data_IF_323088764783
#
_entry.id   IF_323088764783
#
_cell.length_a   1.000
_cell.length_b   1.000
_cell.length_c   1.000
_cell.angle_alpha   90.00
_cell.angle_beta   90.00
_cell.angle_gamma   90.00
#
_symmetry.space_group_name_H-M   'P 1'
#
loop_
_entity.id
_entity.type
_entity.pdbx_description
1 polymer ?
#
# COMPACT_ATOMS: atom_id res chain seq x y z
N UNK A 1 7.38 20.37 7.06
CA UNK A 1 8.13 18.96 8.05
C UNK A 1 10.09 19.23 8.11
N UNK A 2 10.40 19.08 8.85
CA UNK A 2 11.75 19.03 8.94
C UNK A 2 12.66 18.99 7.66
N UNK A 3 13.70 19.39 7.94
CA UNK A 3 14.33 19.89 6.58
C UNK A 3 15.21 18.61 6.18
N UNK A 4 16.03 18.15 7.42
CA UNK A 4 16.51 16.71 7.31
C UNK A 4 15.85 15.56 7.44
N UNK A 5 14.55 15.67 7.30
CA UNK A 5 13.58 14.17 7.67
C UNK A 5 13.60 13.73 6.05
N UNK A 6 14.27 12.29 6.32
CA UNK A 6 13.84 10.95 5.37
C UNK A 6 12.37 10.39 5.28
N UNK A 7 12.24 10.45 3.68
CA UNK A 7 11.22 10.27 2.83
C UNK A 7 11.51 8.74 3.35
N UNK A 8 10.37 8.00 3.68
CA UNK A 8 10.44 6.31 2.91
C UNK A 8 9.02 5.71 2.68
N UNK A 9 9.26 4.64 2.04
CA UNK A 9 8.26 3.75 1.18
C UNK A 9 8.31 2.54 1.80
N UNK A 10 7.58 1.61 2.26
CA UNK A 10 7.96 0.36 2.88
C UNK A 10 6.90 -0.60 1.97
N UNK A 11 7.37 -1.68 1.57
CA UNK A 11 6.69 -2.53 0.90
C UNK A 11 6.23 -3.67 1.49
N UNK A 12 5.34 -4.44 2.44
CA UNK A 12 5.21 -5.97 2.75
C UNK A 12 5.02 -7.08 1.72
N UNK A 13 6.40 -8.07 1.57
CA UNK A 13 6.26 -8.82 1.11
C UNK A 13 5.30 -9.86 1.27
N UNK A 14 4.81 -9.73 0.01
CA UNK A 14 3.45 -11.19 -0.26
C UNK A 14 2.45 -11.26 0.82
N UNK A 15 1.95 -10.43 1.59
CA UNK A 15 1.43 -9.98 2.68
C UNK A 15 0.35 -11.11 2.48
N UNK A 16 -0.60 -11.02 1.95
CA UNK A 16 -1.97 -12.33 1.45
C UNK A 16 -1.45 -13.83 2.12
N UNK A 17 -0.06 -14.22 1.17
CA UNK A 17 0.23 -15.75 1.36
C UNK A 17 0.75 -15.50 2.59
N UNK A 18 1.13 -14.56 3.13
CA UNK A 18 2.08 -15.44 4.06
C UNK A 18 1.55 -14.93 5.58
N UNK A 19 0.43 -14.33 6.16
CA UNK A 19 0.23 -13.98 7.46
C UNK A 19 -0.23 -15.73 7.93
N UNK A 20 0.01 -16.08 8.86
CA UNK A 20 -0.10 -16.78 9.69
C UNK A 20 -1.47 -17.09 10.34
N UNK A 21 -2.39 -18.18 9.39
CA UNK A 21 -3.66 -18.45 9.89
C UNK A 21 -4.14 -18.20 10.95
N UNK A 22 -3.90 -19.45 11.98
CA UNK A 22 -3.95 -19.06 13.22
C UNK A 22 -3.85 -17.72 14.08
N UNK A 23 -2.85 -17.58 13.82
CA UNK A 23 -2.75 -15.90 14.04
C UNK A 23 -3.94 -14.68 13.44
N UNK A 24 -3.77 -14.96 12.85
CA UNK A 24 -4.74 -14.18 11.69
C UNK A 24 -6.46 -14.44 12.09
N UNK A 25 -6.59 -15.34 12.72
CA UNK A 25 -8.16 -15.81 12.85
C UNK A 25 -8.71 -15.26 14.35
N UNK A 26 -6.92 -14.99 15.22
CA UNK A 26 -6.51 -14.44 16.51
C UNK A 26 -7.11 -12.88 16.32
N UNK A 27 -6.67 -12.03 15.28
CA UNK A 27 -6.32 -10.80 14.81
C UNK A 27 -8.33 -10.51 15.15
N UNK A 28 -9.13 -11.50 14.29
CA UNK A 28 -9.98 -11.40 14.51
C UNK A 28 -10.94 -11.55 15.23
N UNK A 29 -10.59 -12.64 16.28
CA UNK A 29 -11.32 -12.55 17.49
C UNK A 29 -10.81 -11.36 18.32
N UNK A 30 -10.10 -11.06 18.13
CA UNK A 30 -9.59 -9.35 19.31
C UNK A 30 -10.29 -8.34 18.71
N UNK A 31 -10.61 -8.11 17.59
CA UNK A 31 -11.39 -7.07 16.52
C UNK A 31 -12.62 -7.21 17.58
N UNK A 32 -12.93 -8.76 16.97
CA UNK A 32 -15.06 -8.61 17.55
C UNK A 32 -14.75 -8.50 19.32
N UNK A 33 -13.89 -8.74 19.96
CA UNK A 33 -14.03 -8.55 21.58
C UNK A 33 -14.09 -6.91 21.73
N UNK A 34 -12.97 -6.27 21.23
CA UNK A 34 -12.95 -5.11 21.34
C UNK A 34 -13.83 -4.02 20.61
N UNK A 35 -15.00 -4.32 19.63
CA UNK A 35 -15.97 -3.71 19.08
C UNK A 35 -17.13 -4.74 19.19
N UNK A 36 -17.53 -5.29 19.97
CA UNK A 36 -18.81 -6.17 20.04
C UNK A 36 -20.13 -5.79 19.68
N UNK A 37 -20.54 -6.05 19.00
CA UNK A 37 -21.80 -6.00 18.07
C UNK A 37 -23.14 -7.24 18.04
N UNK A 38 -23.93 -6.92 18.44
CA UNK A 38 -24.94 -8.07 19.24
C UNK A 38 -25.84 -8.97 17.97
N UNK A 39 -25.76 -7.87 16.79
CA UNK A 39 -26.07 -8.48 15.48
C UNK A 39 -24.92 -9.48 14.66
N UNK A 40 -23.37 -9.24 15.15
CA UNK A 40 -23.12 -9.73 14.49
C UNK A 40 -22.87 -11.62 14.80
N UNK A 41 -23.00 -12.25 13.73
CA UNK A 41 -22.91 -13.86 14.01
C UNK A 41 -21.46 -14.16 14.51
N UNK A 42 -20.72 -13.84 15.23
CA UNK A 42 -19.44 -13.90 15.55
C UNK A 42 -18.39 -15.72 15.43
N UNK A 43 -19.19 -16.34 16.14
CA UNK A 43 -19.29 -17.94 16.46
C UNK A 43 -18.89 -18.43 14.78
N UNK A 44 -20.15 -18.01 13.69
CA UNK A 44 -20.79 -18.46 12.96
C UNK A 44 -19.26 -17.73 11.96
N UNK A 45 -19.31 -16.42 11.89
CA UNK A 45 -17.93 -15.59 10.89
C UNK A 45 -16.80 -16.18 10.87
N UNK A 46 -16.19 -17.06 12.30
CA UNK A 46 -15.15 -17.39 12.88
C UNK A 46 -15.12 -18.85 12.05
N UNK A 47 -15.92 -19.43 12.05
CA UNK A 47 -16.37 -20.93 11.73
C UNK A 47 -15.96 -20.80 10.05
N UNK A 48 -16.60 -19.93 9.34
CA UNK A 48 -16.65 -19.58 7.69
C UNK A 48 -15.45 -19.00 7.21
N UNK A 49 -14.45 -18.34 8.52
CA UNK A 49 -13.46 -17.74 7.75
C UNK A 49 -12.28 -18.96 8.14
N UNK A 50 -12.33 -19.60 9.08
CA UNK A 50 -11.99 -20.90 9.47
C UNK A 50 -11.60 -21.75 8.44
N UNK A 51 -12.97 -22.54 8.12
CA UNK A 51 -13.17 -23.12 6.86
C UNK A 51 -12.17 -22.32 5.22
N UNK A 52 -12.77 -21.41 4.86
CA UNK A 52 -12.20 -20.40 3.98
C UNK A 52 -10.21 -20.38 3.57
N UNK A 53 -9.31 -20.62 4.90
CA UNK A 53 -8.68 -19.74 5.07
C UNK A 53 -7.83 -21.71 5.18
N UNK A 54 -8.21 -22.52 5.97
CA UNK A 54 -7.69 -23.73 6.39
C UNK A 54 -7.92 -25.08 4.92
N UNK A 55 -9.08 -24.79 3.85
CA UNK A 55 -9.76 -25.78 3.43
C UNK A 55 -10.21 -25.42 1.71
N UNK A 56 -8.60 -24.26 1.61
CA UNK A 56 -8.35 -23.87 0.45
C UNK A 56 -7.74 -24.66 -0.65
N UNK A 57 -8.23 -25.97 -1.56
CA UNK A 57 -7.55 -26.45 -2.20
C UNK A 57 -7.34 -25.83 -3.68
N UNK A 58 -6.52 -25.91 -4.33
CA UNK A 58 -6.56 -25.33 -5.82
C UNK A 58 -5.95 -26.52 -6.69
N UNK A 59 -5.82 -26.39 -8.09
CA UNK A 59 -5.25 -27.66 -8.95
C UNK A 59 -4.06 -26.40 -9.73
N UNK A 60 -2.57 -26.62 -9.48
CA UNK A 60 -2.01 -26.05 -10.38
C UNK A 60 -0.97 -27.21 -11.16
N UNK A 61 -0.53 -27.27 -12.48
CA UNK A 61 0.57 -27.50 -13.44
C UNK A 61 -0.02 -29.29 -12.75
N UNK A 62 -1.74 -29.39 -12.98
CA UNK A 62 -2.04 -31.07 -13.03
C UNK A 62 -1.98 -31.62 -11.70
N UNK A 63 -1.69 -30.71 -10.54
CA UNK A 63 -1.33 -31.28 -9.76
C UNK A 63 -2.29 -30.59 -8.31
N UNK A 64 -2.61 -31.46 -7.08
CA UNK A 64 -3.62 -30.66 -6.35
C UNK A 64 -2.55 -30.24 -4.98
N UNK A 65 -2.86 -28.81 -4.52
CA UNK A 65 -2.32 -28.17 -3.42
C UNK A 65 -3.50 -27.82 -2.46
N UNK A 66 -2.77 -27.69 -1.59
CA UNK A 66 -3.92 -27.38 -0.31
C UNK A 66 -2.74 -26.03 0.51
N UNK A 67 -3.67 -24.84 0.35
CA UNK A 67 -3.02 -23.58 0.81
C UNK A 67 -2.92 -23.35 2.39
N UNK A 68 -1.92 -24.20 3.11
CA UNK A 68 -1.36 -24.46 4.01
C UNK A 68 -1.09 -22.71 5.46
N UNK A 69 -0.78 -21.70 4.47
CA UNK A 69 -0.33 -20.38 4.99
C UNK A 69 -1.05 -18.95 3.99
N UNK A 70 -1.39 -18.10 4.81
CA UNK A 70 -1.96 -16.83 4.19
C UNK A 70 -3.79 -17.23 3.67
N UNK A 71 -3.97 -16.09 2.76
CA UNK A 71 -5.18 -16.38 2.07
C UNK A 71 -4.84 -16.27 0.62
N UNK A 72 -6.33 -16.95 -0.18
CA UNK A 72 -5.91 -16.73 -1.35
C UNK A 72 -6.35 -15.10 -1.79
N UNK A 73 -5.59 -14.61 -2.85
CA UNK A 73 -5.94 -13.54 -3.57
C UNK A 73 -7.43 -13.42 -4.07
N UNK A 74 -8.16 -12.53 -4.35
CA UNK A 74 -9.54 -12.74 -4.88
C UNK A 74 -10.73 -13.23 -4.07
N UNK A 75 -10.44 -13.51 -2.89
CA UNK A 75 -11.43 -13.84 -1.72
C UNK A 75 -12.09 -12.42 -1.40
N UNK A 76 -13.76 -12.50 -1.12
CA UNK A 76 -14.25 -11.18 -0.95
C UNK A 76 -13.48 -10.46 0.37
N UNK A 77 -13.18 -11.42 1.69
CA UNK A 77 -12.96 -11.43 2.41
C UNK A 77 -11.31 -10.58 2.96
N UNK A 78 -10.44 -11.28 1.85
CA UNK A 78 -9.21 -11.52 1.87
C UNK A 78 -8.84 -9.85 2.16
N UNK A 79 -8.94 -8.86 2.02
CA UNK A 79 -8.28 -7.48 2.14
C UNK A 79 -8.71 -6.94 3.49
N UNK A 80 -9.95 -6.77 4.29
CA UNK A 80 -10.37 -6.89 5.86
C UNK A 80 -9.68 -7.41 6.69
N UNK A 81 -9.44 -9.29 6.21
CA UNK A 81 -9.06 -9.97 6.69
C UNK A 81 -7.36 -9.40 6.94
N UNK A 82 -7.10 -9.03 5.68
CA UNK A 82 -5.36 -8.47 5.83
C UNK A 82 -4.99 -7.41 6.94
N UNK A 83 -6.05 -6.01 6.12
CA UNK A 83 -6.15 -5.14 7.17
C UNK A 83 -6.41 -5.09 8.57
N UNK A 84 -6.81 -6.34 9.33
CA UNK A 84 -7.23 -6.37 10.84
C UNK A 84 -5.85 -7.05 11.07
N UNK A 85 -5.56 -7.73 10.31
CA UNK A 85 -3.87 -8.61 10.36
C UNK A 85 -2.73 -7.48 10.99
N UNK A 86 -2.78 -6.66 9.80
CA UNK A 86 -1.67 -5.62 9.90
C UNK A 86 -1.95 -4.48 10.93
N UNK A 87 -3.67 -4.15 11.05
CA UNK A 87 -3.44 -3.08 12.38
C UNK A 87 -3.51 -3.51 13.62
N UNK A 88 -3.33 -4.66 13.58
CA UNK A 88 -2.70 -5.32 15.06
C UNK A 88 -1.36 -5.66 15.01
N UNK A 89 -0.46 -5.77 14.16
CA UNK A 89 0.90 -6.08 13.66
C UNK A 89 1.73 -4.69 13.93
N UNK A 90 0.87 -3.49 13.32
CA UNK A 90 1.04 -2.05 13.27
C UNK A 90 1.48 -1.98 14.54
N UNK A 91 0.17 -1.96 15.26
CA UNK A 91 0.53 -1.13 16.84
C UNK A 91 0.99 -1.88 17.90
N UNK A 92 1.08 -3.67 17.56
CA UNK A 92 2.13 -3.98 18.23
C UNK A 92 4.22 -3.75 17.77
N UNK A 93 3.91 -3.19 16.50
CA UNK A 93 5.30 -3.01 16.42
C UNK A 93 5.79 -1.83 16.75
N UNK A 94 4.99 -0.88 16.55
CA UNK A 94 5.14 0.61 16.14
C UNK A 94 5.24 0.82 18.00
N UNK A 95 4.34 0.48 19.04
CA UNK A 95 4.21 0.59 20.46
C UNK A 95 5.70 0.00 21.12
N UNK A 96 6.43 -0.87 20.40
CA UNK A 96 7.87 -1.67 21.10
C UNK A 96 8.99 -0.61 20.59
N UNK A 97 8.76 -0.10 19.36
CA UNK A 97 9.91 0.88 19.11
C UNK A 97 10.40 1.73 19.91
N UNK A 98 12.29 1.86 19.75
CA UNK A 98 12.81 2.84 20.33
C UNK A 98 12.75 4.41 20.04
N UNK A 99 12.23 4.33 18.53
CA UNK A 99 12.00 5.83 17.83
C UNK A 99 10.59 5.31 16.78
N UNK A 100 9.76 6.53 16.67
CA UNK A 100 8.86 6.33 15.95
C UNK A 100 8.57 7.62 14.45
N UNK A 101 8.27 7.01 13.72
CA UNK A 101 8.25 8.17 12.35
C UNK A 101 6.87 8.83 12.54
N UNK A 102 7.20 9.95 11.91
CA UNK A 102 6.79 11.45 12.45
C UNK A 102 5.61 11.36 11.45
N UNK A 103 4.98 10.44 10.33
CA UNK A 103 4.64 9.93 9.18
C UNK A 103 4.39 8.90 9.13
N UNK A 104 3.16 8.11 8.93
CA UNK A 104 3.13 6.98 8.65
C UNK A 104 1.81 6.32 8.29
N UNK A 105 1.85 6.18 7.27
CA UNK A 105 0.53 5.69 6.30
C UNK A 105 0.53 4.86 5.68
N UNK A 106 -0.46 3.87 5.69
CA UNK A 106 -0.53 2.36 4.88
C UNK A 106 -1.84 2.29 4.22
N UNK A 107 -1.17 1.66 2.96
CA UNK A 107 -2.42 1.61 1.85
C UNK A 107 -2.46 0.00 1.48
N UNK A 108 -3.02 -0.71 2.13
CA UNK A 108 -3.34 -2.48 2.08
C UNK A 108 -1.93 -3.03 2.34
N UNK A 109 -0.81 -2.99 1.08
CA UNK A 109 0.75 -3.80 1.92
C UNK A 109 1.50 -2.60 1.25
N UNK A 110 1.32 -1.16 0.82
CA UNK A 110 2.32 -0.26 0.42
C UNK A 110 1.92 0.72 2.17
N UNK A 111 3.16 1.38 2.46
CA UNK A 111 3.61 2.13 3.45
C UNK A 111 4.37 3.34 2.93
N UNK A 112 3.51 4.79 3.13
CA UNK A 112 4.34 6.14 3.11
C UNK A 112 4.53 6.30 4.61
N UNK A 113 6.06 7.08 4.91
CA UNK A 113 5.73 7.80 5.72
C UNK A 113 7.36 8.51 5.73
N UNK A 114 7.49 9.93 6.65
CA UNK A 114 8.76 10.28 7.56
C UNK A 114 9.16 10.18 8.46
N UNK A 115 10.77 9.91 8.75
CA UNK A 115 11.37 9.89 9.23
C UNK A 115 12.74 10.75 9.48
N UNK A 116 12.51 11.35 10.84
CA UNK A 116 12.89 12.14 11.63
C UNK A 116 14.43 12.21 12.02
N UNK A 117 14.90 10.91 12.58
CA UNK A 117 15.98 10.57 13.25
C UNK A 117 16.80 10.28 12.50
N UNK A 118 18.56 9.72 12.36
CA UNK A 118 19.17 9.19 11.77
C UNK A 118 19.02 7.94 10.66
N UNK A 119 19.47 8.32 9.45
CA UNK A 119 19.63 6.81 9.07
C UNK A 119 19.33 5.41 9.46
N UNK A 120 21.00 5.48 10.48
CA UNK A 120 21.11 3.96 11.36
C UNK A 120 19.88 3.53 11.50
N UNK A 121 19.38 4.64 12.61
CA UNK A 121 17.77 4.50 13.61
C UNK A 121 16.57 4.22 12.53
N UNK A 122 16.64 4.54 11.20
CA UNK A 122 15.67 3.65 10.50
C UNK A 122 16.13 2.50 10.30
N UNK A 123 17.71 1.94 10.14
CA UNK A 123 17.87 0.82 9.89
C UNK A 123 17.08 -0.21 11.24
N UNK A 124 17.66 0.21 12.13
CA UNK A 124 17.23 -0.38 13.51
C UNK A 124 15.84 -0.46 13.18
N UNK A 125 14.73 1.02 13.15
CA UNK A 125 13.72 0.79 13.14
C UNK A 125 13.27 -0.53 11.89
N UNK A 126 13.69 -0.19 10.57
CA UNK A 126 13.19 -1.72 9.87
C UNK A 126 13.20 -2.95 10.36
N UNK A 127 14.68 -3.21 11.30
CA UNK A 127 15.23 -4.49 11.60
C UNK A 127 14.03 -4.76 12.34
N UNK A 128 14.06 -3.93 13.31
CA UNK A 128 12.63 -3.92 13.96
C UNK A 128 11.19 -4.90 14.08
N UNK A 129 11.22 -3.75 13.05
CA UNK A 129 10.06 -4.32 12.01
C UNK A 129 9.75 -5.82 11.71
N UNK A 130 10.95 -6.20 10.66
CA UNK A 130 11.36 -7.49 10.04
C UNK A 130 11.42 -8.57 11.38
N UNK A 131 11.53 -8.39 12.65
CA UNK A 131 12.18 -8.93 13.71
C UNK A 131 10.86 -8.89 14.56
N UNK A 132 9.82 -8.37 14.39
CA UNK A 132 8.84 -8.11 15.38
C UNK A 132 7.45 -9.42 15.02
N UNK A 133 7.52 -10.12 13.99
CA UNK A 133 6.34 -11.60 13.71
C UNK A 133 7.16 -12.37 12.05
N UNK A 134 7.51 -13.46 12.41
CA UNK A 134 8.19 -14.19 11.59
C UNK A 134 7.54 -14.54 10.17
N UNK A 135 6.10 -13.95 9.90
CA UNK A 135 5.32 -14.24 8.79
C UNK A 135 5.19 -12.99 8.22
N UNK A 136 6.11 -11.88 8.58
CA UNK A 136 6.02 -10.52 8.03
C UNK A 136 7.85 -10.31 7.55
N UNK A 137 7.94 -9.93 6.65
CA UNK A 137 8.36 -9.22 5.60
C UNK A 137 8.08 -7.87 5.43
N UNK A 138 9.24 -7.04 5.28
CA UNK A 138 9.09 -5.44 4.61
C UNK A 138 10.55 -5.38 4.23
N UNK A 139 10.54 -4.46 2.89
CA UNK A 139 11.42 -3.85 2.35
C UNK A 139 11.06 -2.51 2.17
N UNK A 140 12.14 -1.55 2.69
CA UNK A 140 12.17 -0.27 2.07
C UNK A 140 12.90 0.70 1.36
N UNK A 141 12.26 1.39 0.73
CA UNK A 141 12.96 2.46 0.18
C UNK A 141 13.20 3.79 0.68
N UNK A 142 14.11 3.93 1.15
CA UNK A 142 14.51 5.76 1.89
C UNK A 142 14.90 6.87 0.68
N UNK A 143 14.46 7.98 0.96
CA UNK A 143 14.97 9.13 -0.02
C UNK A 143 15.10 10.84 1.00
N UNK A 144 16.23 11.27 0.93
CA UNK A 144 16.05 12.98 1.44
C UNK A 144 15.38 13.74 0.36
N UNK A 145 15.10 13.23 -0.98
CA UNK A 145 14.36 14.18 -1.55
C UNK A 145 13.23 13.67 -2.09
N UNK A 146 12.76 12.90 -2.20
CA UNK A 146 11.66 11.88 -3.33
C UNK A 146 11.33 10.76 -3.09
N UNK A 147 10.44 10.20 -2.68
CA UNK A 147 9.97 8.55 -2.71
C UNK A 147 8.44 8.77 -3.81
N UNK A 148 8.44 7.60 -4.44
CA UNK A 148 7.67 6.75 -5.25
C UNK A 148 6.87 6.10 -4.40
N UNK A 149 5.39 6.54 -3.61
CA UNK A 149 4.24 5.57 -3.97
C UNK A 149 2.62 5.50 -4.63
N UNK A 150 2.68 4.26 -5.22
CA UNK A 150 1.33 4.02 -5.18
C UNK A 150 1.78 5.12 -6.97
N UNK A 151 0.89 5.60 -7.33
CA UNK A 151 0.75 6.81 -8.51
C UNK A 151 1.24 7.78 -8.63
N UNK A 152 2.16 8.46 -7.12
CA UNK A 152 2.37 9.63 -6.64
C UNK A 152 4.17 9.28 -6.70
N UNK A 153 4.52 10.96 -6.96
CA UNK A 153 6.05 10.86 -6.25
C UNK A 153 5.85 11.68 -5.33
N UNK A 154 5.55 11.91 -4.46
CA UNK A 154 6.19 13.07 -2.96
C UNK A 154 7.94 13.44 -3.03
N UNK A 155 7.88 14.60 -3.10
CA UNK A 155 9.41 15.24 -3.05
C UNK A 155 9.36 16.80 -2.51
N UNK A 156 10.68 16.59 -1.86
CA UNK A 156 11.21 18.12 -1.69
C UNK A 156 11.58 19.29 -2.98
N UNK A 157 10.43 19.96 -2.94
CA UNK A 157 10.36 20.81 -4.11
C UNK A 157 11.45 22.13 -4.02
N UNK A 158 11.54 23.20 -4.74
CA UNK A 158 12.25 23.86 -4.54
C UNK A 158 11.87 25.31 -3.55
N UNK A 159 10.54 25.19 -3.24
CA UNK A 159 9.90 26.37 -2.03
C UNK A 159 10.06 25.03 -0.81
N UNK A 160 10.64 23.88 -0.74
CA UNK A 160 10.53 23.57 0.96
C UNK A 160 11.19 23.95 1.99
N UNK A 161 12.27 24.64 0.81
CA UNK A 161 13.00 25.44 2.64
C UNK A 161 12.04 26.24 3.61
N UNK A 162 11.42 27.26 2.62
CA UNK A 162 11.00 28.07 2.55
C UNK A 162 9.11 27.73 3.41
N UNK A 163 8.51 26.77 2.52
CA UNK A 163 7.03 26.15 2.97
C UNK A 163 7.07 25.52 4.11
N UNK A 164 8.35 24.46 4.11
CA UNK A 164 8.17 23.09 4.96
C UNK A 164 7.20 22.08 3.78
N UNK A 165 6.93 22.37 3.00
CA UNK A 165 5.60 21.51 2.51
C UNK A 165 6.41 20.82 1.32
N UNK A 166 5.59 19.25 1.05
CA UNK A 166 6.16 18.47 -0.19
C UNK A 166 5.14 18.56 -1.16
N UNK A 167 5.87 18.69 -2.47
CA UNK A 167 5.08 19.05 -3.77
C UNK A 167 5.21 17.21 -3.97
N UNK A 168 4.01 17.23 -4.58
CA UNK A 168 3.43 16.08 -5.24
C UNK A 168 3.24 16.00 -6.86
N UNK A 169 3.97 14.75 -7.61
CA UNK A 169 3.28 14.99 -9.05
C UNK A 169 3.32 13.25 -9.47
N UNK A 170 2.49 12.91 -10.58
CA UNK A 170 2.39 11.62 -11.24
C UNK A 170 3.61 10.84 -11.35
N UNK A 171 4.08 10.01 -10.39
CA UNK A 171 4.67 8.72 -10.71
C UNK A 171 4.36 7.81 -11.89
N UNK A 172 5.13 7.47 -12.95
CA UNK A 172 5.08 6.28 -13.95
C UNK A 172 5.92 5.31 -14.01
N UNK A 173 5.65 4.04 -14.04
CA UNK A 173 6.74 2.93 -13.84
C UNK A 173 7.75 3.54 -14.88
N UNK A 174 9.11 3.12 -14.97
CA UNK A 174 9.99 3.12 -16.00
C UNK A 174 9.29 1.62 -17.39
N UNK A 175 8.65 0.82 -16.91
CA UNK A 175 7.56 -0.04 -17.77
C UNK A 175 6.54 0.28 -18.34
N UNK A 176 6.14 1.40 -17.94
CA UNK A 176 4.73 2.20 -18.91
C UNK A 176 4.85 2.96 -19.99
N UNK A 177 4.27 2.78 -21.02
CA UNK A 177 4.22 3.26 -22.36
C UNK A 177 3.57 4.05 -22.37
N UNK A 178 3.23 4.72 -21.49
CA UNK A 178 1.98 5.45 -22.26
C UNK A 178 1.15 5.24 -23.28
N UNK A 179 0.44 4.12 -23.58
CA UNK A 179 0.13 3.81 -23.97
C UNK A 179 -1.50 4.05 -23.94
N UNK A 180 -2.10 5.01 -24.60
CA UNK A 180 -3.79 5.23 -24.56
C UNK A 180 -4.79 4.60 -25.56
N UNK A 181 -5.74 4.28 -25.31
CA UNK A 181 -6.98 3.61 -25.88
C UNK A 181 -6.81 4.28 -27.23
N UNK A 182 -6.59 3.81 -28.67
CA UNK A 182 -6.70 4.20 -29.99
C UNK A 182 -7.75 4.67 -30.08
N UNK A 183 -8.16 6.53 -30.75
CA UNK A 183 -9.37 6.80 -31.57
C UNK A 183 -10.39 5.99 -32.47
N UNK A 184 -9.44 5.19 -32.83
CA UNK A 184 -10.18 4.32 -34.16
C UNK A 184 -10.13 2.83 -33.56
N UNK A 185 -9.97 2.79 -32.26
CA UNK A 185 -10.74 1.84 -31.90
C UNK A 185 -11.92 0.89 -31.84
N UNK A 186 -12.12 -0.17 -32.20
CA UNK A 186 -14.21 -0.13 -31.78
C UNK A 186 -14.63 -0.56 -30.51
N UNK A 187 -14.42 0.93 -29.34
CA UNK A 187 -14.86 1.63 -28.97
C UNK A 187 -15.63 2.84 -28.90
N UNK A 188 -17.22 3.03 -28.16
CA UNK A 188 -18.18 4.09 -28.08
C UNK A 188 -16.99 5.47 -28.24
N UNK A 189 -17.14 6.57 -28.66
CA UNK A 189 -16.48 7.51 -29.17
C UNK A 189 -16.56 8.37 -27.73
N UNK A 190 -17.70 8.51 -26.63
CA UNK A 190 -17.38 8.68 -25.72
C UNK A 190 -16.36 8.21 -24.38
N UNK A 191 -15.92 6.56 -24.92
CA UNK A 191 -14.83 6.23 -23.96
C UNK A 191 -13.29 7.01 -24.31
N UNK A 192 -13.09 6.96 -25.28
CA UNK A 192 -12.18 7.97 -25.62
C UNK A 192 -11.96 8.99 -24.92
N UNK A 193 -13.23 10.02 -25.09
CA UNK A 193 -13.12 11.61 -24.79
C UNK A 193 -13.17 11.23 -22.99
N UNK A 194 -13.62 10.19 -22.45
CA UNK A 194 -13.52 10.22 -21.12
C UNK A 194 -12.31 9.71 -20.10
N UNK A 195 -11.82 8.82 -21.15
CA UNK A 195 -10.13 8.30 -20.63
C UNK A 195 -9.26 9.86 -21.02
N UNK A 196 -9.37 10.75 -21.67
CA UNK A 196 -8.53 11.93 -21.85
C UNK A 196 -8.91 12.72 -21.28
N UNK A 197 -10.03 12.89 -20.65
CA UNK A 197 -10.90 13.79 -19.64
C UNK A 197 -10.02 13.50 -18.33
N UNK A 198 -10.14 11.84 -17.77
CA UNK A 198 -9.69 11.01 -16.61
C UNK A 198 -8.05 11.41 -16.94
N UNK A 199 -7.18 11.42 -17.46
CA UNK A 199 -5.94 11.57 -17.31
C UNK A 199 -5.81 12.98 -16.93
N UNK A 200 -6.43 13.74 -17.71
CA UNK A 200 -6.18 15.45 -17.62
C UNK A 200 -6.69 15.56 -15.75
N UNK A 201 -7.67 15.04 -15.63
CA UNK A 201 -7.82 15.46 -14.30
C UNK A 201 -7.07 14.78 -13.28
N UNK A 202 -6.28 13.51 -13.26
CA UNK A 202 -5.75 12.95 -12.55
C UNK A 202 -4.41 13.87 -12.28
N UNK A 203 -3.83 14.16 -13.52
CA UNK A 203 -2.50 14.73 -13.68
C UNK A 203 -3.04 16.49 -12.62
N UNK A 204 -4.01 17.45 -13.21
CA UNK A 204 -4.26 18.50 -12.07
C UNK A 204 -4.55 18.26 -10.39
N UNK A 205 -5.07 16.67 -10.29
CA UNK A 205 -5.76 16.37 -8.81
C UNK A 205 -4.27 16.53 -7.84
N UNK A 206 -3.16 15.37 -8.86
CA UNK A 206 -2.12 14.99 -8.17
C UNK A 206 -0.62 16.85 -8.20
N UNK A 207 -0.35 16.88 -9.48
CA UNK A 207 0.46 18.03 -9.46
C UNK A 207 0.62 19.12 -8.76
N UNK A 208 1.43 19.30 -7.75
CA UNK A 208 1.30 20.48 -7.03
C UNK A 208 1.99 21.94 -7.65
N UNK A 209 2.90 21.83 -8.95
CA UNK A 209 3.51 22.45 -9.26
C UNK A 209 3.13 22.46 -10.76
N UNK A 210 2.64 24.01 -11.34
CA UNK A 210 1.86 24.36 -12.40
C UNK A 210 3.08 24.10 -13.42
N UNK A 211 4.39 23.81 -13.37
CA UNK A 211 5.39 23.67 -14.37
C UNK A 211 5.28 22.08 -14.65
N UNK A 212 5.21 21.26 -13.55
CA UNK A 212 5.38 19.85 -13.60
C UNK A 212 3.84 18.65 -14.58
N UNK A 213 2.72 19.89 -13.96
CA UNK A 213 1.65 19.38 -14.12
C UNK A 213 1.66 19.87 -15.81
N UNK A 214 2.16 21.20 -16.71
CA UNK A 214 2.63 21.51 -17.99
C UNK A 214 3.35 20.70 -18.63
N UNK A 215 4.63 20.10 -18.34
CA UNK A 215 5.10 18.72 -18.75
C UNK A 215 4.27 17.19 -19.02
N UNK A 216 3.68 17.05 -17.48
CA UNK A 216 2.98 15.74 -17.42
C UNK A 216 2.00 15.58 -18.44
N UNK A 217 1.45 16.92 -18.53
CA UNK A 217 0.04 17.13 -19.58
C UNK A 217 0.22 16.99 -21.07
N UNK A 218 2.04 16.99 -21.31
CA UNK A 218 2.80 16.85 -22.68
C UNK A 218 2.68 15.40 -23.05
N UNK A 219 2.32 14.45 -21.77
CA UNK A 219 1.99 12.88 -22.36
C UNK A 219 0.93 12.43 -23.44
N UNK A 220 0.32 13.29 -22.79
CA UNK A 220 -1.44 13.68 -23.54
C UNK A 220 -1.35 13.89 -24.61
N UNK A 221 -0.50 14.48 -25.32
CA UNK A 221 -0.60 15.12 -26.36
C UNK A 221 0.85 14.78 -27.19
N UNK A 222 0.86 13.29 -27.13
CA UNK A 222 1.57 12.76 -27.82
C UNK A 222 1.48 11.68 -28.86
N UNK A 223 0.04 11.39 -28.33
CA UNK A 223 -0.97 10.30 -29.02
C UNK A 223 -1.69 11.02 -30.40
#
# INVERSE_FOLDING_TARGET
>A
LPQDSILFTIDIDSLYTNIDIDEGIGCIKNIFLKYPDSRRPDRELIQLLEINLKRNDFVFDGQFFLQVKGTAMGKKFAPAYANIFMAEWEAGALNTCGKAPLHYYRYLDDIWGVWTHSEAEFQEFLQHLNTYNPSITVKSTTSVKAVDFLDTTTYKGENFDTTHKLDIKVFFKPTDTHALLFKTSYHPRHTYAGLIKSQLLRFHRICSQKQTLRRQLGFCFLL
#
